data_IF_016813037625
#
_entry.id   IF_016813037625
#
_cell.length_a   1.000
_cell.length_b   1.000
_cell.length_c   1.000
_cell.angle_alpha   90.00
_cell.angle_beta   90.00
_cell.angle_gamma   90.00
#
_symmetry.space_group_name_H-M   'P 1'
#
loop_
_entity.id
_entity.type
_entity.pdbx_description
1 polymer ?
#
# COMPACT_ATOMS: atom_id res chain seq x y z
N UNK A 1 59.60 -52.94 -31.73
CA UNK A 1 59.04 -54.07 -32.29
C UNK A 1 57.68 -53.46 -32.97
N UNK A 2 57.40 -53.24 -34.08
CA UNK A 2 55.90 -53.55 -34.83
C UNK A 2 54.85 -51.95 -33.92
N UNK A 3 54.26 -51.31 -34.98
CA UNK A 3 53.23 -51.33 -35.97
C UNK A 3 52.14 -50.81 -35.06
N UNK A 4 51.42 -50.03 -34.84
CA UNK A 4 51.01 -49.15 -36.16
C UNK A 4 49.24 -49.31 -36.09
N UNK A 5 48.36 -48.99 -36.64
CA UNK A 5 47.01 -49.05 -37.25
C UNK A 5 46.01 -49.54 -36.22
N UNK A 6 45.01 -48.19 -35.77
CA UNK A 6 43.89 -47.99 -36.37
C UNK A 6 42.70 -48.98 -37.50
N UNK A 7 41.75 -49.12 -36.93
CA UNK A 7 40.66 -49.19 -37.20
C UNK A 7 39.27 -49.73 -36.97
N UNK A 8 38.03 -49.12 -36.71
CA UNK A 8 36.78 -49.41 -36.65
C UNK A 8 36.38 -50.88 -36.15
N UNK A 9 34.86 -51.20 -35.63
CA UNK A 9 33.52 -51.00 -36.31
C UNK A 9 32.59 -50.73 -35.20
N UNK A 10 31.56 -49.69 -35.89
CA UNK A 10 29.98 -48.97 -35.30
C UNK A 10 29.02 -50.20 -35.09
N UNK A 11 28.08 -50.13 -34.64
CA UNK A 11 26.84 -50.08 -34.14
C UNK A 11 26.53 -51.54 -34.08
N UNK A 12 25.35 -51.44 -32.82
CA UNK A 12 24.09 -51.41 -32.44
C UNK A 12 23.66 -52.02 -30.57
N UNK A 13 22.59 -51.10 -30.50
CA UNK A 13 21.31 -50.28 -30.25
C UNK A 13 20.82 -49.75 -29.14
N UNK A 14 20.58 -48.26 -28.92
CA UNK A 14 19.36 -47.75 -27.78
C UNK A 14 18.76 -48.88 -26.54
N UNK A 15 18.35 -48.28 -25.45
CA UNK A 15 17.81 -47.97 -25.15
C UNK A 15 18.36 -46.76 -23.92
N UNK A 16 18.23 -45.73 -23.96
CA UNK A 16 18.36 -44.34 -22.17
C UNK A 16 16.96 -44.14 -22.53
N UNK A 17 15.93 -44.40 -21.34
CA UNK A 17 14.77 -43.69 -21.28
C UNK A 17 15.10 -43.50 -19.57
N UNK A 18 15.27 -42.34 -18.73
CA UNK A 18 15.36 -41.80 -17.67
C UNK A 18 16.48 -40.73 -17.51
N UNK A 19 15.71 -39.82 -18.37
CA UNK A 19 16.43 -38.61 -17.89
C UNK A 19 15.52 -37.52 -16.89
N UNK A 20 16.41 -37.21 -16.02
CA UNK A 20 16.56 -36.59 -14.78
C UNK A 20 15.49 -35.41 -15.31
N UNK A 21 14.35 -35.17 -15.00
CA UNK A 21 13.71 -33.65 -15.23
C UNK A 21 14.07 -33.22 -14.62
N UNK A 22 14.93 -32.29 -14.73
CA UNK A 22 15.35 -30.68 -14.16
C UNK A 22 14.04 -30.20 -14.04
N UNK A 23 13.53 -29.72 -12.86
CA UNK A 23 12.33 -28.71 -12.70
C UNK A 23 12.63 -27.36 -13.36
N UNK A 24 11.66 -26.98 -13.95
CA UNK A 24 11.76 -25.72 -14.53
C UNK A 24 11.95 -24.85 -13.31
N UNK A 25 13.38 -23.98 -13.59
CA UNK A 25 13.46 -23.29 -12.36
C UNK A 25 12.27 -22.24 -12.12
N UNK A 26 11.71 -21.45 -11.28
CA UNK A 26 10.58 -20.81 -11.54
C UNK A 26 10.71 -19.40 -12.24
N UNK A 27 10.54 -19.42 -13.34
CA UNK A 27 10.25 -18.27 -13.78
C UNK A 27 10.02 -16.71 -13.06
N UNK A 28 9.92 -15.59 -13.40
CA UNK A 28 10.06 -15.03 -12.62
C UNK A 28 8.73 -13.90 -13.14
N UNK A 29 7.90 -14.43 -13.14
CA UNK A 29 6.75 -13.98 -14.03
C UNK A 29 5.43 -14.86 -13.79
N UNK A 30 5.25 -15.09 -12.21
CA UNK A 30 3.71 -15.18 -11.66
C UNK A 30 4.00 -15.21 -10.05
N UNK A 31 4.59 -13.98 -10.06
CA UNK A 31 3.74 -13.76 -8.39
C UNK A 31 2.32 -12.95 -8.54
N UNK A 32 1.46 -13.60 -8.65
CA UNK A 32 0.44 -13.08 -8.65
C UNK A 32 0.37 -12.32 -7.42
N UNK A 33 0.27 -10.82 -7.26
CA UNK A 33 0.39 -10.80 -6.19
C UNK A 33 -1.61 -10.78 -6.10
N UNK A 34 -1.52 -11.19 -4.06
CA UNK A 34 -2.74 -11.84 -4.06
C UNK A 34 -3.01 -10.61 -3.45
N UNK A 35 -4.36 -10.46 -4.13
CA UNK A 35 -5.13 -8.97 -4.12
C UNK A 35 -6.15 -9.11 -2.71
N UNK A 36 -5.88 -10.56 -2.22
CA UNK A 36 -6.80 -10.60 -1.19
C UNK A 36 -5.90 -10.15 0.04
N UNK A 37 -4.68 -9.55 0.39
CA UNK A 37 -3.89 -9.54 1.01
C UNK A 37 -4.09 -7.84 1.61
N UNK A 38 -3.83 -7.30 0.53
CA UNK A 38 -4.11 -5.76 0.72
C UNK A 38 -6.04 -5.44 1.41
N UNK A 39 -6.97 -6.87 0.97
CA UNK A 39 -8.10 -6.59 1.34
C UNK A 39 -8.20 -6.72 2.91
N UNK A 40 -8.02 -8.20 3.54
CA UNK A 40 -7.49 -8.27 4.73
C UNK A 40 -6.52 -7.47 5.54
N UNK A 41 -5.58 -6.83 5.02
CA UNK A 41 -4.55 -5.61 5.89
C UNK A 41 -5.94 -4.58 6.71
N UNK A 42 -6.58 -4.16 5.60
CA UNK A 42 -7.74 -2.74 5.21
C UNK A 42 -8.77 -3.41 6.13
N UNK A 43 -9.16 -4.25 6.35
CA UNK A 43 -10.44 -4.57 7.02
C UNK A 43 -9.51 -4.52 8.59
N UNK A 44 -8.46 -5.34 8.87
CA UNK A 44 -7.44 -5.49 10.50
C UNK A 44 -6.89 -3.77 10.61
N UNK A 45 -6.24 -3.10 9.56
CA UNK A 45 -6.74 -1.62 9.82
C UNK A 45 -7.50 -0.72 10.37
N UNK A 46 -9.08 -0.77 9.91
CA UNK A 46 -10.59 -0.03 9.86
C UNK A 46 -10.65 -0.37 11.28
N UNK A 47 -10.47 -1.80 11.68
CA UNK A 47 -10.89 -2.77 13.02
C UNK A 47 -9.90 -1.34 14.36
N UNK A 48 -8.84 -1.71 13.69
CA UNK A 48 -7.94 -0.98 14.76
C UNK A 48 -7.86 0.26 15.14
N UNK A 49 -8.54 1.38 13.94
CA UNK A 49 -8.71 2.84 13.51
C UNK A 49 -9.86 3.12 14.66
N UNK A 50 -10.85 2.40 14.08
CA UNK A 50 -12.08 2.72 15.00
C UNK A 50 -12.02 1.88 16.86
N UNK A 51 -10.90 1.34 16.49
CA UNK A 51 -11.11 0.70 18.63
C UNK A 51 -10.24 1.70 18.94
N UNK A 52 -9.03 1.79 18.69
CA UNK A 52 -8.14 3.32 19.17
C UNK A 52 -8.87 4.86 19.50
N UNK A 53 -9.97 4.48 18.29
CA UNK A 53 -10.79 5.98 18.16
C UNK A 53 -11.98 6.33 19.36
N UNK A 54 -12.39 4.67 19.48
CA UNK A 54 -13.76 4.49 20.62
C UNK A 54 -13.06 4.50 21.76
N UNK A 55 -11.65 4.45 22.18
CA UNK A 55 -10.99 4.14 23.47
C UNK A 55 -10.44 5.25 23.92
N UNK A 56 -10.23 6.31 22.79
CA UNK A 56 -9.56 7.59 22.98
C UNK A 56 -10.14 8.82 23.70
N UNK A 57 -9.81 9.52 24.30
CA UNK A 57 -10.09 11.03 24.79
C UNK A 57 -11.60 11.42 23.63
N UNK A 58 -12.81 11.72 24.70
CA UNK A 58 -14.07 12.01 23.20
C UNK A 58 -13.60 13.17 22.28
N UNK A 59 -12.57 13.95 21.79
CA UNK A 59 -12.51 14.79 21.25
C UNK A 59 -11.69 14.40 19.75
N UNK A 60 -11.69 13.24 19.58
CA UNK A 60 -10.84 12.67 18.37
C UNK A 60 -11.72 12.68 17.28
N UNK A 61 -10.92 13.73 16.32
CA UNK A 61 -11.96 13.38 14.82
C UNK A 61 -12.02 12.25 13.85
N UNK A 62 -13.13 11.64 14.20
CA UNK A 62 -13.19 10.44 14.08
C UNK A 62 -13.99 10.44 12.37
N UNK A 63 -13.09 11.00 11.92
CA UNK A 63 -13.54 11.74 10.18
C UNK A 63 -12.17 10.74 9.45
N UNK A 64 -13.02 10.45 8.42
CA UNK A 64 -11.98 9.52 6.95
C UNK A 64 -12.61 9.88 5.51
N UNK A 65 -11.69 9.79 4.38
CA UNK A 65 -12.19 10.58 2.94
C UNK A 65 -13.55 10.02 3.13
N UNK A 66 -14.80 10.48 2.63
CA UNK A 66 -15.96 9.74 2.29
C UNK A 66 -16.02 8.86 0.98
N UNK A 67 -14.93 8.94 0.46
CA UNK A 67 -14.48 7.38 -0.97
C UNK A 67 -13.71 6.81 -0.48
N UNK A 68 -12.95 5.71 -0.97
CA UNK A 68 -11.91 5.09 -0.66
C UNK A 68 -10.54 5.91 -1.12
N UNK A 69 -9.68 5.93 -0.99
CA UNK A 69 -8.78 6.21 -1.93
C UNK A 69 -8.49 5.27 -2.97
N UNK A 70 -8.03 5.17 -3.98
CA UNK A 70 -7.42 4.38 -5.19
C UNK A 70 -6.16 3.95 -4.95
N UNK A 71 -6.17 2.71 -5.09
CA UNK A 71 -4.84 1.72 -4.75
C UNK A 71 -4.24 1.68 -3.31
N UNK A 72 -5.23 2.30 -2.25
CA UNK A 72 -5.22 2.40 -0.91
C UNK A 72 -4.96 0.75 -0.73
N UNK A 73 -3.81 0.16 0.09
CA UNK A 73 -3.09 -0.85 0.65
C UNK A 73 -3.04 -1.23 1.88
N UNK A 74 -2.79 -0.19 3.07
CA UNK A 74 -2.73 -0.02 4.14
C UNK A 74 -3.28 1.80 4.64
N UNK A 75 -4.30 1.20 6.42
CA UNK A 75 -4.19 2.69 7.20
C UNK A 75 -3.69 2.35 8.35
N UNK A 76 -3.62 3.50 9.12
CA UNK A 76 -3.17 3.42 10.51
C UNK A 76 -3.39 4.71 11.12
N UNK A 77 -3.58 4.84 12.43
CA UNK A 77 -3.29 6.08 13.30
C UNK A 77 -1.90 6.83 13.59
N UNK A 78 -1.06 7.36 13.12
CA UNK A 78 -0.10 8.08 13.33
C UNK A 78 0.40 8.30 14.25
N UNK A 79 -0.69 9.24 14.57
CA UNK A 79 -0.12 10.20 15.76
C UNK A 79 -1.81 10.61 16.50
N UNK A 80 -1.79 11.32 17.84
CA UNK A 80 -2.74 11.34 18.28
C UNK A 80 -2.56 12.25 19.40
N UNK A 81 -3.04 13.74 19.49
CA UNK A 81 -2.61 14.69 19.98
C UNK A 81 -3.98 15.34 20.28
N UNK A 82 -3.90 16.28 21.77
CA UNK A 82 -4.78 17.19 21.92
C UNK A 82 -5.70 18.04 20.85
N UNK A 83 -4.55 18.72 20.09
CA UNK A 83 -5.27 19.35 18.87
C UNK A 83 -5.44 18.81 17.41
N UNK A 84 -4.87 17.63 17.15
CA UNK A 84 -4.69 17.25 15.95
C UNK A 84 -4.83 15.74 15.81
N UNK A 85 -5.25 15.34 14.65
CA UNK A 85 -5.19 13.50 14.61
C UNK A 85 -4.12 13.38 13.32
N UNK A 86 -3.48 12.40 12.95
CA UNK A 86 -2.97 12.24 12.09
C UNK A 86 -3.05 10.48 11.66
N UNK A 87 -3.74 10.56 10.61
CA UNK A 87 -4.00 9.42 10.25
C UNK A 87 -2.59 9.11 9.06
N UNK A 88 -2.36 7.83 8.58
CA UNK A 88 -0.89 7.59 7.74
C UNK A 88 -2.51 6.32 6.99
N UNK A 89 -1.95 6.89 5.49
CA UNK A 89 -2.68 6.24 4.02
C UNK A 89 -1.21 5.64 3.48
N UNK A 90 -0.87 4.46 3.22
CA UNK A 90 0.06 4.10 2.13
C UNK A 90 -0.77 3.21 0.95
N UNK A 91 -0.37 3.69 -0.46
CA UNK A 91 -1.36 3.08 -1.41
C UNK A 91 -0.08 2.69 -2.55
N UNK A 92 0.06 2.09 -3.64
CA UNK A 92 0.47 1.90 -4.85
C UNK A 92 1.53 1.12 -4.82
N UNK A 93 1.93 0.56 -5.47
CA UNK A 93 3.42 -0.51 -5.94
C UNK A 93 4.42 0.48 -5.44
N UNK A 94 4.59 1.85 -4.88
CA UNK A 94 5.80 2.26 -3.97
C UNK A 94 5.41 2.87 -2.66
N UNK A 95 4.23 1.81 -2.12
CA UNK A 95 4.03 2.22 -1.03
C UNK A 95 4.09 3.82 -0.48
N UNK A 96 3.41 4.71 -1.25
CA UNK A 96 3.73 6.03 -1.35
C UNK A 96 2.40 6.11 0.19
N UNK A 97 3.31 6.90 1.32
CA UNK A 97 2.91 7.11 2.28
C UNK A 97 1.63 8.89 2.16
N UNK A 98 0.57 8.56 2.27
CA UNK A 98 0.62 10.27 2.66
C UNK A 98 -0.63 10.07 4.21
N UNK A 99 0.37 11.37 5.24
CA UNK A 99 0.37 11.52 5.87
C UNK A 99 -1.17 12.92 6.31
N UNK A 100 -2.16 12.23 6.52
CA UNK A 100 -3.64 13.21 6.78
C UNK A 100 -3.45 13.56 8.18
N UNK A 101 -3.36 14.93 8.72
CA UNK A 101 -3.43 15.56 9.78
C UNK A 101 -4.83 16.48 9.37
N UNK A 102 -5.84 15.79 10.73
CA UNK A 102 -6.87 16.46 10.93
C UNK A 102 -6.39 17.58 11.92
N UNK A 103 -6.79 18.92 12.19
CA UNK A 103 -6.54 19.87 12.99
C UNK A 103 -7.75 21.27 13.79
N UNK A 104 -7.79 21.17 14.98
CA UNK A 104 -8.81 21.89 15.13
C UNK A 104 -8.60 23.67 14.49
N UNK A 105 -7.74 23.49 14.35
CA UNK A 105 -7.05 24.94 13.41
C UNK A 105 -6.02 24.42 11.95
N UNK A 106 -6.01 25.72 10.96
CA UNK A 106 -4.93 24.92 10.31
C UNK A 106 -3.26 24.90 10.62
N UNK A 107 -3.03 24.41 10.10
CA UNK A 107 -1.62 24.00 10.45
C UNK A 107 -0.39 24.34 9.50
N UNK A 108 0.70 24.69 9.52
CA UNK A 108 1.78 25.42 9.07
C UNK A 108 2.63 24.24 8.47
N UNK A 109 2.13 23.36 8.62
CA UNK A 109 2.74 21.57 7.66
C UNK A 109 3.44 22.21 6.36
N UNK A 110 2.36 22.41 5.59
CA UNK A 110 2.51 22.50 4.03
C UNK A 110 4.02 24.23 3.95
N UNK A 111 4.30 24.17 4.43
CA UNK A 111 5.59 25.68 4.51
C UNK A 111 6.55 25.22 4.66
N UNK A 112 6.49 24.08 4.74
CA UNK A 112 8.07 22.96 5.19
C UNK A 112 7.88 21.79 4.22
N UNK A 113 7.05 21.42 3.78
CA UNK A 113 6.90 20.09 2.87
C UNK A 113 6.65 20.00 1.89
N UNK A 114 7.37 19.72 0.93
CA UNK A 114 7.28 20.33 -0.63
C UNK A 114 5.74 19.70 -1.64
N UNK A 115 5.85 18.56 -1.11
CA UNK A 115 4.67 17.85 -1.45
C UNK A 115 3.80 17.56 -0.17
N UNK A 116 2.80 18.66 -0.47
CA UNK A 116 2.00 18.71 0.44
C UNK A 116 -0.01 19.23 -0.17
N UNK A 117 -0.59 18.87 0.32
CA UNK A 117 -2.45 19.64 -0.22
C UNK A 117 -2.58 20.10 1.26
N UNK A 118 -3.41 20.97 0.79
CA UNK A 118 -3.98 21.54 2.21
C UNK A 118 -5.79 22.04 1.76
N UNK A 119 -6.58 21.54 2.50
CA UNK A 119 -7.75 21.96 3.06
C UNK A 119 -8.17 22.81 3.44
N UNK A 120 -8.05 24.00 3.43
CA UNK A 120 -8.27 25.14 4.88
C UNK A 120 -9.23 25.14 5.81
N UNK A 121 -10.73 24.74 5.07
CA UNK A 121 -12.27 24.46 5.02
C UNK A 121 -12.35 23.95 5.57
N UNK A 122 -11.89 22.32 6.11
CA UNK A 122 -11.89 21.23 6.66
C UNK A 122 -10.58 21.39 7.60
N UNK A 123 -10.02 21.98 7.99
CA UNK A 123 -8.61 22.11 8.47
C UNK A 123 -7.65 20.76 8.40
N UNK A 124 -8.05 20.42 7.30
CA UNK A 124 -7.10 18.91 6.63
C UNK A 124 -5.50 19.81 6.02
N UNK A 125 -4.52 19.02 6.46
CA UNK A 125 -3.22 18.82 5.75
C UNK A 125 -2.68 17.41 5.46
N UNK A 126 -2.25 17.23 4.43
CA UNK A 126 -1.99 15.80 3.73
C UNK A 126 -0.60 16.18 3.36
N UNK A 127 0.53 15.81 3.98
CA UNK A 127 1.99 15.41 3.45
C UNK A 127 2.45 13.97 2.84
N UNK A 128 2.71 14.24 1.58
CA UNK A 128 3.00 13.39 1.18
C UNK A 128 4.86 12.25 1.44
N UNK A 129 4.64 11.08 2.18
CA UNK A 129 5.86 10.86 2.89
C UNK A 129 6.38 9.54 1.73
N UNK A 130 7.36 9.23 1.06
CA UNK A 130 8.08 8.04 0.93
C UNK A 130 8.26 6.93 1.26
N UNK A 131 8.67 5.98 0.88
CA UNK A 131 9.49 5.07 1.68
C UNK A 131 10.83 5.62 1.46
N UNK A 132 12.01 4.40 1.78
CA UNK A 132 13.14 4.93 2.68
C UNK A 132 13.78 4.62 0.78
N UNK A 133 13.16 4.30 -0.26
CA UNK A 133 13.68 3.93 -1.57
C UNK A 133 13.03 4.59 -2.72
N UNK A 134 11.64 5.54 -2.62
CA UNK A 134 11.23 6.32 -3.09
C UNK A 134 11.22 7.86 -2.70
N UNK A 135 11.28 8.52 -2.99
CA UNK A 135 10.75 10.15 -2.80
C UNK A 135 9.54 10.35 -3.43
N UNK A 136 8.41 10.98 -2.59
CA UNK A 136 7.61 11.64 -3.50
C UNK A 136 8.08 12.46 -4.40
N UNK A 137 7.64 13.11 -5.79
CA UNK A 137 7.80 14.34 -6.67
C UNK A 137 6.57 14.34 -7.50
N UNK A 138 6.32 15.55 -8.03
CA UNK A 138 5.66 16.31 -8.97
C UNK A 138 6.00 15.48 -10.47
N UNK A 139 4.98 14.67 -11.27
CA UNK A 139 5.35 14.20 -12.57
C UNK A 139 5.48 12.49 -12.16
N UNK A 140 5.38 12.24 -11.16
CA UNK A 140 5.26 10.51 -10.23
C UNK A 140 3.80 10.25 -10.74
N UNK A 141 3.44 9.23 -11.36
CA UNK A 141 2.32 8.74 -11.75
C UNK A 141 1.28 8.82 -10.10
N UNK A 142 1.81 7.91 -9.35
CA UNK A 142 1.57 7.38 -8.38
C UNK A 142 1.03 8.42 -7.26
N UNK A 143 2.25 9.97 -7.38
CA UNK A 143 2.20 10.75 -6.63
C UNK A 143 0.94 11.79 -7.35
N UNK A 144 1.11 12.03 -8.21
CA UNK A 144 0.30 13.10 -8.44
C UNK A 144 -1.06 12.60 -8.65
N UNK A 145 -1.66 10.98 -8.64
CA UNK A 145 -2.93 10.77 -8.34
C UNK A 145 -3.20 10.79 -6.92
N UNK A 146 -2.69 11.09 -6.45
CA UNK A 146 -2.70 10.55 -4.81
C UNK A 146 -2.81 12.31 -4.59
N UNK A 147 -1.93 12.88 -4.99
CA UNK A 147 -2.46 14.65 -4.52
C UNK A 147 -3.52 14.92 -5.22
N UNK A 148 -4.07 14.52 -6.42
CA UNK A 148 -5.31 15.08 -7.31
C UNK A 148 -6.60 14.47 -6.35
N UNK A 149 -6.44 13.18 -5.69
CA UNK A 149 -7.08 12.57 -4.91
C UNK A 149 -8.15 13.68 -3.53
N UNK A 150 -6.53 13.88 -2.69
CA UNK A 150 -6.52 14.68 -1.43
C UNK A 150 -7.28 16.08 -1.89
N UNK A 151 -6.67 16.35 -2.91
CA UNK A 151 -6.45 17.93 -3.27
C UNK A 151 -8.73 17.81 -3.58
N UNK A 152 -8.78 16.95 -3.33
CA UNK A 152 -10.84 16.72 -3.52
C UNK A 152 -11.63 15.80 -2.43
N UNK A 153 -10.62 15.39 -1.61
CA UNK A 153 -11.28 14.22 -0.51
C UNK A 153 -11.91 15.22 0.35
N UNK A 154 -13.23 15.12 0.93
CA UNK A 154 -14.03 15.42 1.59
C UNK A 154 -14.56 14.73 3.07
N UNK A 155 -13.78 14.83 4.06
CA UNK A 155 -13.27 14.19 5.07
C UNK A 155 -14.66 14.21 6.02
N UNK A 156 -15.36 12.74 6.39
CA UNK A 156 -16.47 12.63 6.69
C UNK A 156 -16.35 11.70 8.15
N UNK A 157 -17.56 11.71 8.72
CA UNK A 157 -17.11 10.42 10.13
C UNK A 157 -17.51 9.33 9.61
N UNK A 158 -16.69 8.45 10.55
CA UNK A 158 -16.85 7.03 10.31
C UNK A 158 -18.34 6.30 9.82
N UNK A 159 -19.13 6.91 10.33
CA UNK A 159 -20.69 6.49 9.69
C UNK A 159 -21.02 7.12 8.70
N UNK A 160 -20.40 7.61 8.08
CA UNK A 160 -20.66 8.32 6.93
C UNK A 160 -19.81 7.58 5.61
N UNK A 161 -18.84 7.38 5.63
CA UNK A 161 -18.33 6.64 4.89
C UNK A 161 -18.58 5.26 4.48
N UNK A 162 -19.27 4.98 3.56
CA UNK A 162 -20.07 3.20 3.23
C UNK A 162 -18.42 2.52 3.39
N UNK A 163 -17.73 2.54 2.77
CA UNK A 163 -16.46 2.00 2.04
C UNK A 163 -15.75 1.52 3.92
N UNK A 164 -15.88 2.14 4.51
CA UNK A 164 -15.03 1.91 5.71
C UNK A 164 -16.26 1.69 6.77
N UNK A 165 -17.38 1.86 6.72
CA UNK A 165 -18.41 1.23 7.80
C UNK A 165 -18.51 -0.02 6.91
N UNK A 166 -18.06 -0.63 5.36
CA UNK A 166 -18.14 -2.24 4.92
C UNK A 166 -17.06 -2.53 5.59
N UNK A 167 -15.11 -2.12 5.53
CA UNK A 167 -14.52 -2.71 6.54
C UNK A 167 -15.14 -3.20 7.89
N UNK A 168 -15.60 -2.35 8.09
CA UNK A 168 -15.74 -3.08 10.03
C UNK A 168 -16.65 -4.09 10.01
N UNK A 169 -17.54 -3.74 9.28
CA UNK A 169 -18.87 -4.75 9.33
C UNK A 169 -18.09 -6.24 9.12
N UNK A 170 -17.18 -6.42 7.61
CA UNK A 170 -16.42 -7.54 7.28
C UNK A 170 -15.87 -8.46 8.26
N UNK A 171 -14.76 -7.12 9.26
CA UNK A 171 -14.13 -7.39 10.64
C UNK A 171 -15.25 -8.00 11.29
N UNK A 172 -15.79 -8.07 11.75
CA UNK A 172 -17.28 -7.99 13.07
C UNK A 172 -17.53 -9.44 12.63
N UNK A 173 -17.82 -10.36 11.42
CA UNK A 173 -18.26 -11.26 11.38
C UNK A 173 -17.42 -12.45 11.92
#
# INVERSE_FOLDING_TARGET
MKRALILLIVVAAAVALAGKAEAPAPQASDLMVDESVPEQTLVMDALRIDFDRRHGSPQHFALVPRTRPPGLLSMSIGSNGPNSVVDSYHFGEQKLGALVELATRPTDTCATVEMCVRNDDEHVTVYFSGNVATTPRAGDPETDAARAFWSKAEMVPVAEAAWFTELLARGRE
#
